data_IF_255793963905
#
_entry.id   IF_255793963905
#
_cell.length_a   1.000
_cell.length_b   1.000
_cell.length_c   1.000
_cell.angle_alpha   90.00
_cell.angle_beta   90.00
_cell.angle_gamma   90.00
#
_symmetry.space_group_name_H-M   'P 1'
#
loop_
_entity.id
_entity.type
_entity.pdbx_description
1 polymer ?
#
# COMPACT_ATOMS: atom_id res chain seq x y z
N UNK A 1 -21.24 -30.13 -4.92
CA UNK A 1 -19.79 -29.46 -4.98
C UNK A 1 -19.09 -30.45 -4.92
N UNK A 2 -18.31 -30.22 -5.86
CA UNK A 2 -16.87 -31.34 -5.92
C UNK A 2 -15.91 -30.71 -5.43
N UNK A 3 -14.91 -31.88 -4.26
CA UNK A 3 -13.98 -31.53 -3.94
C UNK A 3 -12.78 -30.58 -4.53
N UNK A 4 -12.84 -31.30 -5.59
CA UNK A 4 -11.66 -31.01 -6.88
C UNK A 4 -11.88 -29.02 -6.92
N UNK A 5 -12.94 -28.60 -7.25
CA UNK A 5 -13.31 -27.42 -7.56
C UNK A 5 -13.71 -26.35 -6.05
N UNK A 6 -13.47 -26.88 -4.87
CA UNK A 6 -13.47 -26.21 -3.87
C UNK A 6 -11.50 -26.22 -3.47
N UNK A 7 -10.73 -27.04 -3.29
CA UNK A 7 -9.19 -26.95 -3.53
C UNK A 7 -8.65 -25.90 -4.41
N UNK A 8 -9.53 -25.62 -6.10
CA UNK A 8 -9.05 -24.97 -6.94
C UNK A 8 -9.09 -23.73 -6.85
N UNK A 9 -10.28 -23.03 -5.61
CA UNK A 9 -10.97 -21.77 -5.06
C UNK A 9 -10.21 -21.44 -3.97
N UNK A 10 -9.55 -22.29 -2.83
CA UNK A 10 -8.49 -21.65 -1.89
C UNK A 10 -7.07 -21.76 -2.60
N UNK A 11 -6.37 -22.31 -3.51
CA UNK A 11 -5.24 -22.27 -4.12
C UNK A 11 -5.44 -20.82 -4.69
N UNK A 12 -6.49 -20.48 -5.28
CA UNK A 12 -6.15 -18.74 -6.15
C UNK A 12 -6.32 -17.99 -4.83
N UNK A 13 -7.00 -18.42 -3.71
CA UNK A 13 -7.11 -17.47 -2.76
C UNK A 13 -5.56 -17.41 -1.90
N UNK A 14 -5.44 -18.00 -1.92
CA UNK A 14 -3.66 -18.28 -0.99
C UNK A 14 -2.83 -17.31 -2.21
N UNK A 15 -3.11 -18.20 -3.60
CA UNK A 15 -2.02 -17.26 -4.79
C UNK A 15 -2.45 -15.65 -4.74
N UNK A 16 -4.09 -15.11 -4.51
CA UNK A 16 -4.28 -14.12 -4.86
C UNK A 16 -5.35 -14.07 -5.86
N UNK A 17 -5.93 -12.73 -5.96
CA UNK A 17 -7.24 -12.47 -6.97
C UNK A 17 -7.19 -10.98 -6.73
N UNK A 18 -6.74 -10.41 -8.15
CA UNK A 18 -7.10 -9.08 -8.56
C UNK A 18 -8.27 -8.50 -8.42
N UNK A 19 -8.82 -7.54 -7.77
CA UNK A 19 -10.32 -6.70 -7.95
C UNK A 19 -10.03 -5.09 -8.48
N UNK A 20 -10.91 -4.47 -8.64
CA UNK A 20 -10.81 -3.14 -8.94
C UNK A 20 -10.43 -2.93 -10.30
N UNK A 21 -10.22 -4.09 -11.03
CA UNK A 21 -9.28 -3.54 -12.51
C UNK A 21 -7.95 -3.56 -12.69
N UNK A 22 -7.56 -4.54 -11.46
CA UNK A 22 -5.86 -4.82 -10.88
C UNK A 22 -5.47 -3.81 -10.09
N UNK A 23 -6.30 -2.49 -9.91
CA UNK A 23 -6.13 -1.52 -8.54
C UNK A 23 -6.00 -2.08 -7.35
N UNK A 24 -6.52 -3.63 -6.51
CA UNK A 24 -6.39 -4.28 -5.54
C UNK A 24 -5.85 -5.28 -5.75
N UNK A 25 -5.39 -6.29 -4.65
CA UNK A 25 -4.71 -7.94 -5.02
C UNK A 25 -5.84 -8.10 -3.38
N UNK A 26 -6.61 -9.15 -3.03
CA UNK A 26 -6.66 -9.84 -2.24
C UNK A 26 -6.05 -11.03 -2.08
N UNK A 27 -5.47 -11.63 -0.79
CA UNK A 27 -5.21 -12.90 -0.64
C UNK A 27 -5.83 -13.43 0.81
N UNK A 28 -5.56 -14.75 1.16
CA UNK A 28 -5.92 -15.09 2.41
C UNK A 28 -4.16 -15.80 2.45
N UNK A 29 -3.87 -15.59 4.12
CA UNK A 29 -2.46 -16.26 4.85
C UNK A 29 -3.34 -17.28 5.61
N UNK A 30 -2.58 -18.11 5.66
CA UNK A 30 -2.92 -19.26 6.64
C UNK A 30 -1.76 -18.96 7.66
N UNK A 31 -2.42 -18.95 9.00
CA UNK A 31 -1.70 -19.13 10.13
C UNK A 31 -1.82 -20.41 10.89
N UNK A 32 -1.60 -21.04 11.44
CA UNK A 32 -1.85 -22.49 12.21
C UNK A 32 -3.33 -22.88 11.22
N UNK A 33 -4.34 -22.82 11.71
CA UNK A 33 -5.44 -23.54 11.10
C UNK A 33 -6.60 -22.51 11.02
N UNK A 34 -5.79 -21.09 10.89
CA UNK A 34 -6.74 -20.06 11.25
C UNK A 34 -6.33 -19.14 9.49
N UNK A 35 -7.47 -18.52 8.89
CA UNK A 35 -6.90 -17.88 7.72
C UNK A 35 -7.56 -16.57 7.91
N UNK A 36 -6.29 -15.74 7.28
CA UNK A 36 -6.82 -14.25 7.48
C UNK A 36 -6.54 -13.45 5.90
N UNK A 37 -6.94 -12.09 5.98
CA UNK A 37 -7.64 -11.84 4.93
C UNK A 37 -6.49 -10.81 4.63
N UNK A 38 -5.93 -10.56 3.16
CA UNK A 38 -4.76 -9.58 3.30
C UNK A 38 -5.32 -9.01 2.05
N UNK A 39 -4.86 -7.58 1.76
CA UNK A 39 -4.62 -7.04 0.68
C UNK A 39 -3.77 -5.83 0.15
N UNK A 40 -3.64 -5.65 -0.57
CA UNK A 40 -2.70 -4.56 -1.77
C UNK A 40 -3.68 -3.82 -2.10
N UNK A 41 -2.96 -2.10 -1.96
CA UNK A 41 -3.46 -1.20 -3.03
C UNK A 41 -2.42 -0.52 -4.02
N UNK A 42 -2.65 -0.58 -5.22
CA UNK A 42 -1.76 -0.27 -5.90
C UNK A 42 -1.50 1.34 -6.32
N UNK A 43 -1.18 1.39 -7.03
CA UNK A 43 -0.67 2.66 -7.27
C UNK A 43 -1.87 3.91 -8.35
N UNK A 44 -2.20 3.23 -8.73
CA UNK A 44 -3.61 3.62 -9.78
C UNK A 44 -4.93 4.33 -8.90
N UNK A 45 -4.67 3.59 -7.77
CA UNK A 45 -6.10 3.96 -6.24
C UNK A 45 -4.74 4.39 -5.36
N UNK A 46 -4.16 4.96 -4.74
CA UNK A 46 -3.48 5.57 -4.36
C UNK A 46 -3.56 7.40 -5.08
N UNK A 47 -3.98 8.18 -4.13
CA UNK A 47 -3.44 9.90 -4.01
C UNK A 47 -2.15 9.92 -4.20
N UNK A 48 -1.80 10.73 -5.31
CA UNK A 48 -0.09 11.24 -5.72
C UNK A 48 -0.08 12.46 -5.42
N UNK A 49 0.77 13.27 -4.81
CA UNK A 49 1.22 14.56 -4.64
C UNK A 49 2.60 15.18 -5.46
N UNK A 50 3.07 16.30 -5.84
CA UNK A 50 4.38 16.48 -6.33
C UNK A 50 4.46 18.11 -5.94
N UNK A 51 3.31 18.71 -5.30
CA UNK A 51 3.51 19.89 -4.64
C UNK A 51 2.53 20.20 -3.62
N UNK A 52 2.59 21.42 -2.92
CA UNK A 52 2.15 22.22 -1.93
C UNK A 52 0.99 23.40 -2.42
N UNK A 53 0.41 23.67 -1.24
CA UNK A 53 -0.13 24.81 -1.61
C UNK A 53 0.22 26.01 -0.43
N UNK A 54 -0.11 26.87 -0.46
CA UNK A 54 0.50 27.98 0.22
C UNK A 54 0.49 28.09 1.79
N UNK A 55 0.38 26.72 2.20
CA UNK A 55 -0.33 26.22 3.52
C UNK A 55 0.91 25.49 4.07
N UNK A 56 1.53 25.03 2.52
CA UNK A 56 2.34 23.43 2.73
C UNK A 56 1.91 22.70 2.47
N UNK A 57 0.12 22.22 2.19
CA UNK A 57 -0.46 20.79 2.21
C UNK A 57 -0.25 20.19 1.24
N UNK A 58 -0.20 19.11 0.65
CA UNK A 58 -0.26 18.18 -0.57
C UNK A 58 -1.12 18.62 -1.16
N UNK A 59 -1.09 19.00 -2.56
CA UNK A 59 -1.75 19.40 -3.99
C UNK A 59 -2.46 18.06 -4.57
N UNK A 60 -2.92 17.16 -3.80
CA UNK A 60 -3.40 15.63 -4.48
C UNK A 60 -4.39 15.56 -5.80
N UNK A 61 -3.49 14.83 -6.43
CA UNK A 61 -3.87 14.38 -8.01
C UNK A 61 -3.46 15.89 -9.20
N UNK A 62 -2.90 16.75 -8.32
CA UNK A 62 -2.29 17.43 -9.45
C UNK A 62 -1.10 17.09 -9.70
N UNK A 63 -0.82 17.89 -11.19
CA UNK A 63 0.49 17.59 -12.33
C UNK A 63 0.41 16.29 -12.64
N UNK A 64 -0.56 15.18 -12.64
CA UNK A 64 -0.71 14.19 -13.44
C UNK A 64 0.29 14.03 -13.79
N UNK A 65 0.85 14.85 -15.00
CA UNK A 65 1.50 14.77 -16.32
C UNK A 65 3.28 14.15 -15.58
N UNK A 66 3.62 14.62 -13.96
CA UNK A 66 4.64 14.32 -13.30
C UNK A 66 5.06 12.75 -13.69
N UNK A 67 3.50 11.82 -13.51
CA UNK A 67 3.39 10.52 -13.25
C UNK A 67 3.13 9.97 -14.79
N UNK A 68 3.96 8.78 -14.66
CA UNK A 68 3.75 7.62 -15.31
C UNK A 68 3.71 6.08 -15.23
N UNK A 69 2.46 5.86 -15.69
CA UNK A 69 2.02 4.90 -14.67
C UNK A 69 2.51 3.73 -15.92
N UNK A 70 3.67 3.18 -15.57
CA UNK A 70 3.97 1.88 -16.07
C UNK A 70 3.51 0.33 -15.71
N UNK A 71 3.54 -0.79 -16.19
CA UNK A 71 3.82 -1.97 -16.08
C UNK A 71 4.67 -2.67 -15.52
N UNK A 72 4.63 -3.45 -14.65
CA UNK A 72 5.34 -4.10 -14.65
C UNK A 72 4.98 -5.52 -14.22
N UNK A 73 5.42 -6.72 -14.18
CA UNK A 73 5.54 -7.90 -14.08
C UNK A 73 5.49 -8.99 -12.39
N UNK A 74 4.92 -8.94 -11.44
CA UNK A 74 5.24 -9.42 -10.45
C UNK A 74 5.54 -11.09 -10.07
N UNK A 75 5.73 -11.55 -9.01
CA UNK A 75 6.60 -12.99 -9.11
C UNK A 75 5.98 -13.65 -9.14
N UNK A 76 4.45 -13.46 -9.12
CA UNK A 76 3.61 -15.05 -9.62
C UNK A 76 3.02 -14.47 -11.23
N UNK A 77 3.76 -14.03 -12.08
CA UNK A 77 3.22 -13.47 -13.51
C UNK A 77 2.70 -12.31 -13.57
N UNK A 78 1.88 -11.51 -12.68
CA UNK A 78 0.47 -11.18 -12.82
C UNK A 78 0.95 -9.59 -13.46
N UNK A 79 0.55 -8.93 -14.17
CA UNK A 79 1.06 -7.61 -14.74
C UNK A 79 0.38 -6.83 -13.89
N UNK A 80 0.78 -5.93 -12.99
CA UNK A 80 0.34 -4.66 -12.18
C UNK A 80 0.94 -3.24 -12.94
N UNK A 81 -0.06 -2.08 -12.45
CA UNK A 81 0.26 -0.66 -12.45
C UNK A 81 1.70 -0.56 -11.33
N UNK A 82 2.67 0.64 -12.02
CA UNK A 82 3.04 1.15 -10.60
C UNK A 82 3.39 2.75 -11.50
N UNK A 83 3.35 3.34 -10.45
CA UNK A 83 3.45 5.06 -10.72
C UNK A 83 5.12 5.25 -10.33
N UNK A 84 5.47 5.44 -12.09
CA UNK A 84 7.03 5.80 -11.46
C UNK A 84 7.04 7.83 -11.94
N UNK A 85 7.52 8.17 -11.19
CA UNK A 85 8.20 9.84 -10.80
C UNK A 85 9.09 10.08 -12.67
N UNK A 86 8.41 11.07 -13.28
CA UNK A 86 9.52 10.96 -14.32
C UNK A 86 10.31 12.53 -14.37
N UNK A 87 10.40 12.75 -13.74
CA UNK A 87 10.97 14.13 -13.22
C UNK A 87 11.93 14.07 -12.03
N UNK A 88 13.29 14.45 -12.75
CA UNK A 88 14.39 14.18 -11.34
C UNK A 88 14.61 15.16 -10.72
N UNK A 89 14.12 16.61 -10.44
CA UNK A 89 13.76 17.89 -9.65
C UNK A 89 12.59 17.91 -8.90
N UNK A 90 11.88 16.78 -8.00
CA UNK A 90 10.84 17.02 -7.46
C UNK A 90 11.56 17.21 -5.59
N UNK A 91 11.05 17.91 -4.87
CA UNK A 91 11.44 18.67 -4.05
C UNK A 91 10.52 17.69 -2.95
N UNK A 92 9.61 17.41 -3.48
CA UNK A 92 8.41 16.92 -2.52
C UNK A 92 7.38 15.56 -2.87
N UNK A 93 7.34 14.50 -2.42
CA UNK A 93 6.89 13.42 -2.61
C UNK A 93 5.71 12.84 -1.77
N UNK A 94 4.30 12.92 -1.74
CA UNK A 94 3.48 12.68 -0.77
C UNK A 94 2.46 11.78 -1.76
N UNK A 95 2.14 10.63 -1.02
CA UNK A 95 1.28 9.34 -1.51
C UNK A 95 0.57 9.49 -0.23
N UNK A 96 -1.20 9.49 -0.23
CA UNK A 96 -1.85 8.55 0.37
C UNK A 96 -2.42 7.80 -0.15
N UNK A 97 -3.29 6.66 0.73
CA UNK A 97 -3.89 5.82 0.24
C UNK A 97 -5.41 5.25 1.50
N UNK A 98 -5.74 4.39 1.25
CA UNK A 98 -7.24 4.12 2.15
C UNK A 98 -7.33 2.64 1.93
N UNK A 99 -7.70 2.43 3.04
CA UNK A 99 -8.21 0.59 2.97
C UNK A 99 -9.31 0.61 4.15
N UNK A 100 -10.66 -0.09 3.80
CA UNK A 100 -10.78 -0.69 4.70
C UNK A 100 -10.50 -1.83 5.68
N UNK A 101 -11.06 -0.93 6.72
CA UNK A 101 -10.06 -2.72 7.54
C UNK A 101 -11.69 -3.52 8.23
N UNK A 102 -13.09 -2.87 7.60
CA UNK A 102 -14.01 -3.93 7.63
C UNK A 102 -13.74 -5.31 6.95
N UNK A 103 -12.94 -5.46 5.88
CA UNK A 103 -12.06 -6.34 4.99
C UNK A 103 -11.15 -6.96 5.53
N UNK A 104 -10.75 -6.87 6.41
CA UNK A 104 -9.88 -7.76 7.25
C UNK A 104 -9.92 -8.30 8.73
N UNK A 105 -9.78 -9.63 8.92
CA UNK A 105 -10.17 -10.51 9.46
C UNK A 105 -9.91 -10.06 11.39
N UNK A 106 -10.69 -10.32 11.84
CA UNK A 106 -10.73 -9.74 12.95
C UNK A 106 -9.60 -10.55 14.14
N UNK A 107 -9.27 -10.20 15.51
CA UNK A 107 -8.40 -10.72 16.16
C UNK A 107 -7.10 -11.07 16.10
N UNK A 108 -6.52 -10.33 14.88
CA UNK A 108 -5.41 -10.11 14.40
C UNK A 108 -4.46 -9.24 14.69
N UNK A 109 -3.10 -8.76 14.38
CA UNK A 109 -2.38 -7.51 14.42
C UNK A 109 -1.91 -7.30 12.77
N UNK A 110 -2.60 -6.03 12.34
CA UNK A 110 -2.04 -6.06 10.96
C UNK A 110 -1.06 -4.83 10.74
N UNK A 111 -0.36 -4.89 10.11
CA UNK A 111 1.32 -3.87 9.49
C UNK A 111 0.71 -3.34 8.03
N UNK A 112 0.92 -2.47 8.14
CA UNK A 112 0.43 -1.37 6.68
C UNK A 112 2.23 -0.69 6.57
N UNK A 113 2.31 -1.41 5.30
CA UNK A 113 3.66 -1.16 4.30
C UNK A 113 2.82 -0.52 2.79
N UNK A 114 4.23 0.56 2.49
CA UNK A 114 4.26 0.84 1.50
C UNK A 114 5.17 0.23 0.36
N UNK A 115 5.23 -0.30 -1.14
CA UNK A 115 6.11 -1.03 -1.60
C UNK A 115 7.25 0.26 -2.63
N UNK A 116 8.32 0.46 -2.54
CA UNK A 116 8.62 1.75 -3.30
C UNK A 116 9.63 1.36 -3.55
N UNK A 117 10.15 2.22 -4.84
CA UNK A 117 11.88 1.80 -5.31
C UNK A 117 12.33 3.45 -5.58
N UNK A 118 13.46 3.65 -5.43
CA UNK A 118 13.74 4.99 -5.34
C UNK A 118 15.50 4.99 -5.73
N UNK A 119 16.06 6.16 -6.33
CA UNK A 119 17.07 5.89 -7.11
C UNK A 119 18.19 6.88 -6.35
N UNK A 120 18.46 7.68 -5.88
CA UNK A 120 19.18 8.58 -4.54
C UNK A 120 19.22 9.75 -4.03
N UNK A 121 18.20 10.10 -4.02
CA UNK A 121 17.95 11.39 -3.59
C UNK A 121 17.08 11.15 -2.08
N UNK A 122 16.98 10.19 -1.44
CA UNK A 122 15.30 10.15 -0.84
C UNK A 122 15.95 9.53 0.76
N UNK A 123 16.59 10.82 1.32
CA UNK A 123 17.37 10.23 2.37
C UNK A 123 16.34 9.69 3.59
N UNK A 124 15.34 10.73 3.97
CA UNK A 124 14.08 10.08 4.93
C UNK A 124 12.95 10.08 4.39
N UNK A 125 11.78 9.56 4.67
CA UNK A 125 10.33 9.40 4.80
C UNK A 125 9.89 9.14 6.45
N UNK A 126 8.72 10.07 6.03
CA UNK A 126 7.62 10.31 7.27
C UNK A 126 6.46 9.26 6.71
N UNK A 127 6.42 8.71 7.32
CA UNK A 127 4.79 8.39 7.39
C UNK A 127 4.00 8.30 8.41
N UNK A 128 2.37 8.34 8.24
CA UNK A 128 1.71 8.37 8.99
C UNK A 128 0.65 7.05 9.06
N UNK A 129 -0.10 6.34 9.95
CA UNK A 129 -1.30 5.80 9.71
C UNK A 129 -2.42 6.07 10.94
N UNK A 130 -3.60 6.69 9.90
CA UNK A 130 -4.60 7.04 10.88
C UNK A 130 -5.74 5.96 10.72
N UNK A 131 -5.77 5.68 11.92
CA UNK A 131 -6.71 4.90 12.23
C UNK A 131 -8.41 5.34 12.35
N UNK A 132 -9.72 4.30 12.41
CA UNK A 132 -11.13 4.97 12.65
C UNK A 132 -11.29 5.27 13.81
N UNK A 133 -10.94 4.76 14.88
CA UNK A 133 -10.90 5.60 16.23
C UNK A 133 -10.21 6.75 16.51
N UNK A 134 -9.96 7.51 15.69
CA UNK A 134 -8.59 8.65 15.12
C UNK A 134 -7.30 8.74 16.14
N UNK A 135 -7.02 7.33 16.59
CA UNK A 135 -5.50 7.18 16.15
C UNK A 135 -4.52 7.51 15.24
N UNK A 136 -3.51 8.30 15.26
CA UNK A 136 -2.41 8.58 14.54
C UNK A 136 -1.39 7.91 15.29
N UNK A 137 -0.59 6.82 14.26
CA UNK A 137 0.62 6.75 14.15
C UNK A 137 1.84 7.62 13.39
N UNK A 138 2.61 8.50 13.40
CA UNK A 138 3.79 8.99 12.93
C UNK A 138 5.15 8.26 13.23
N UNK A 139 5.89 8.38 12.32
CA UNK A 139 7.06 7.85 12.11
C UNK A 139 8.16 8.20 10.91
N UNK A 140 9.60 8.63 11.47
CA UNK A 140 10.16 8.82 10.85
C UNK A 140 11.47 7.91 10.58
N UNK A 141 11.92 7.79 8.79
CA UNK A 141 12.51 6.33 8.46
C UNK A 141 13.70 7.27 7.54
N UNK A 142 14.85 6.63 8.36
CA UNK A 142 16.53 6.95 7.21
C UNK A 142 16.32 5.53 6.34
N UNK A 143 16.37 6.18 5.21
CA UNK A 143 16.27 4.90 3.92
C UNK A 143 17.52 5.07 3.69
N UNK A 144 18.76 5.98 4.03
CA UNK A 144 20.37 5.68 3.62
C UNK A 144 21.09 4.14 3.22
N UNK A 145 20.25 3.51 4.60
CA UNK A 145 21.09 2.31 4.55
C UNK A 145 20.30 0.86 3.50
N UNK A 146 19.29 1.58 2.95
CA UNK A 146 18.17 0.33 1.98
C UNK A 146 18.76 0.49 0.29
N UNK A 147 18.84 -0.73 -0.20
CA UNK A 147 19.24 -0.54 -1.55
C UNK A 147 18.54 0.18 -2.36
N UNK A 148 19.04 0.76 -3.12
CA UNK A 148 18.49 1.70 -4.38
C UNK A 148 18.37 0.68 -5.53
N UNK A 149 16.85 1.59 -6.18
CA UNK A 149 17.00 1.05 -7.49
C UNK A 149 16.18 -0.56 -7.55
N UNK A 150 16.02 -0.73 -6.10
CA UNK A 150 15.39 -1.98 -5.56
C UNK A 150 14.05 -1.75 -4.83
N UNK A 151 12.79 -2.73 -4.83
CA UNK A 151 11.56 -2.74 -4.42
C UNK A 151 11.87 -2.84 -3.07
N UNK A 152 11.17 -1.74 -2.24
CA UNK A 152 11.55 -2.07 -0.82
C UNK A 152 10.16 -1.76 0.30
N UNK A 153 10.14 -2.53 1.09
CA UNK A 153 8.84 -2.24 1.79
C UNK A 153 9.76 -1.05 2.99
N UNK A 154 8.60 -0.31 3.26
CA UNK A 154 8.70 0.80 4.16
C UNK A 154 7.16 0.80 4.98
N UNK A 155 7.58 0.22 5.79
CA UNK A 155 6.57 0.15 6.89
C UNK A 155 5.94 1.44 7.06
N UNK A 156 4.71 1.56 7.92
CA UNK A 156 4.08 2.72 7.99
C UNK A 156 3.66 2.63 9.84
N UNK A 157 3.03 1.99 10.06
CA UNK A 157 2.47 1.30 11.21
C UNK A 157 1.98 0.03 11.42
N UNK A 158 1.12 -0.38 12.96
CA UNK A 158 0.98 -1.97 12.54
C UNK A 158 -0.78 -1.58 13.94
N UNK A 159 -1.72 -2.07 13.81
CA UNK A 159 -2.64 -2.05 14.79
C UNK A 159 -3.74 -3.39 14.86
N UNK A 160 -4.18 -3.24 16.02
CA UNK A 160 -4.89 -4.72 16.25
C UNK A 160 -6.14 -4.42 15.54
N UNK A 161 -6.64 -5.41 14.65
CA UNK A 161 -8.28 -5.38 13.93
C UNK A 161 -9.02 -6.36 15.21
N UNK A 162 -10.36 -5.28 15.96
CA UNK A 162 -10.84 -5.95 16.85
C UNK A 162 -12.19 -5.91 16.64
N UNK A 163 -12.79 -6.86 16.89
CA UNK A 163 -14.57 -7.05 16.13
C UNK A 163 -15.06 -5.98 15.94
N UNK A 164 -15.10 -5.20 17.00
CA UNK A 164 -16.02 -4.16 17.02
C UNK A 164 -15.59 -2.73 16.39
N UNK A 165 -14.44 -2.75 15.62
CA UNK A 165 -13.84 -2.02 15.14
C UNK A 165 -13.57 -1.70 13.36
N UNK A 166 -14.91 -1.11 12.95
CA UNK A 166 -14.81 -0.87 11.90
C UNK A 166 -14.51 0.47 10.92
N UNK A 167 -14.91 1.09 9.49
CA UNK A 167 -14.08 1.66 9.54
C UNK A 167 -13.00 1.98 7.94
N UNK A 168 -12.09 3.37 7.70
CA UNK A 168 -11.09 2.62 7.05
C UNK A 168 -10.08 3.68 7.70
N UNK A 169 -9.15 2.48 7.78
CA UNK A 169 -7.20 3.52 7.95
C UNK A 169 -7.06 3.80 6.88
N UNK A 170 -6.54 5.18 6.87
CA UNK A 170 -5.65 6.40 5.98
C UNK A 170 -3.97 5.93 5.96
N UNK A 171 -3.19 6.14 5.60
CA UNK A 171 -1.71 6.12 5.36
C UNK A 171 -1.49 7.39 4.44
N UNK A 172 -0.20 7.53 4.85
CA UNK A 172 0.48 8.77 4.44
C UNK A 172 2.06 8.48 4.01
N UNK A 173 2.80 8.44 3.07
CA UNK A 173 4.29 8.81 3.07
C UNK A 173 4.57 10.00 2.40
N UNK A 174 5.33 10.94 2.93
CA UNK A 174 5.73 12.03 2.56
C UNK A 174 7.55 12.04 2.82
N UNK A 175 7.88 12.48 1.38
CA UNK A 175 9.82 12.13 1.38
C UNK A 175 10.22 13.56 0.86
#
# INVERSE_FOLDING_TARGET
>A
IDSSSIHRIYEQLIAGIFLNNKQQKFWVVKADEVYYNCFMVYAAELSLATQVDIDGLPLWNAQMYHWKFTEITERDGAVIKVAKLSLARIHVLDISGRISIDDLSPNATYAIACVIRFDDNQVYVRSALVLPNGIIQTQKRNLHDKPRNEWIRVAVGEFERRSNYEGVAEFFLHF
#
